data_IF_439843438965
#
_entry.id   IF_439843438965
#
_cell.length_a   1.000
_cell.length_b   1.000
_cell.length_c   1.000
_cell.angle_alpha   90.00
_cell.angle_beta   90.00
_cell.angle_gamma   90.00
#
_symmetry.space_group_name_H-M   'P 1'
#
loop_
_entity.id
_entity.type
_entity.pdbx_description
1 polymer ?
#
# COMPACT_ATOMS: atom_id res chain seq x y z
N UNK A 1 -7.36 2.97 -24.56
CA UNK A 1 -8.65 1.73 -23.56
C UNK A 1 -7.19 0.64 -22.74
N UNK A 2 -6.65 0.22 -23.18
CA UNK A 2 -5.56 -0.91 -23.42
C UNK A 2 -5.18 -0.43 -22.23
N UNK A 3 -4.31 0.34 -22.33
CA UNK A 3 -3.43 1.35 -21.22
C UNK A 3 -3.73 1.16 -20.01
N UNK A 4 -5.04 1.75 -19.84
CA UNK A 4 -5.66 2.05 -18.62
C UNK A 4 -6.64 0.43 -17.83
N UNK A 5 -6.90 -0.48 -18.64
CA UNK A 5 -6.97 -1.74 -18.65
C UNK A 5 -5.99 -2.06 -18.37
N UNK A 6 -4.77 -2.27 -18.49
CA UNK A 6 -3.51 -2.57 -17.98
C UNK A 6 -3.06 -1.69 -16.57
N UNK A 7 -3.50 -0.80 -15.97
CA UNK A 7 -3.13 -0.14 -15.06
C UNK A 7 -4.01 -0.62 -13.82
N UNK A 8 -5.48 -0.75 -14.57
CA UNK A 8 -6.64 -1.66 -13.80
C UNK A 8 -6.37 -2.91 -12.95
N UNK A 9 -5.51 -3.96 -13.56
CA UNK A 9 -4.92 -4.91 -13.53
C UNK A 9 -3.72 -5.08 -12.87
N UNK A 10 -3.09 -4.10 -12.68
CA UNK A 10 -1.60 -4.17 -12.07
C UNK A 10 -2.35 -3.68 -10.69
N UNK A 11 -3.39 -2.86 -10.51
CA UNK A 11 -3.88 -2.08 -9.38
C UNK A 11 -4.42 -3.32 -8.63
N UNK A 12 -5.44 -4.63 -9.50
CA UNK A 12 -5.73 -5.38 -8.71
C UNK A 12 -4.31 -6.32 -8.13
N UNK A 13 -3.73 -6.90 -9.17
CA UNK A 13 -2.45 -7.84 -8.65
C UNK A 13 -1.78 -7.49 -7.56
N UNK A 14 -1.64 -5.78 -7.46
CA UNK A 14 -1.07 -5.46 -6.23
C UNK A 14 -1.82 -5.15 -4.80
N UNK A 15 -3.34 -5.17 -4.99
CA UNK A 15 -4.29 -5.38 -3.62
C UNK A 15 -4.38 -6.80 -3.10
N UNK A 16 -4.27 -7.74 -4.32
CA UNK A 16 -4.16 -9.21 -3.80
C UNK A 16 -2.86 -9.67 -3.79
N UNK A 17 -1.40 -8.92 -3.98
CA UNK A 17 -0.53 -9.89 -2.92
C UNK A 17 -0.15 -8.72 -2.01
N UNK A 18 -0.62 -8.19 -1.70
CA UNK A 18 -1.31 -6.79 -0.28
C UNK A 18 -1.72 -7.90 0.71
N UNK A 19 -2.92 -8.21 0.33
CA UNK A 19 -3.75 -9.14 1.14
C UNK A 19 -3.47 -10.31 1.36
N UNK A 20 -2.62 -11.35 0.32
CA UNK A 20 -2.34 -12.25 0.80
C UNK A 20 -1.04 -12.46 1.91
N UNK A 21 0.11 -11.20 1.74
CA UNK A 21 0.91 -11.45 2.61
C UNK A 21 0.46 -11.04 3.92
N UNK A 22 -1.00 -10.04 4.14
CA UNK A 22 -1.64 -9.48 5.73
C UNK A 22 -2.17 -10.75 5.91
N UNK A 23 -3.01 -11.54 5.43
CA UNK A 23 -3.50 -12.86 5.46
C UNK A 23 -2.30 -13.95 6.20
N UNK A 24 -1.48 -13.91 5.16
CA UNK A 24 -0.43 -15.23 6.08
C UNK A 24 0.39 -14.66 7.35
N UNK A 25 0.69 -13.10 7.34
CA UNK A 25 0.64 -12.30 8.39
C UNK A 25 -0.02 -12.51 10.24
N UNK A 26 -1.31 -12.67 10.09
CA UNK A 26 -2.15 -12.74 10.59
C UNK A 26 -2.11 -14.24 10.68
N UNK A 27 -2.35 -15.19 9.96
CA UNK A 27 -2.45 -16.48 10.05
C UNK A 27 -1.73 -17.31 11.35
N UNK A 28 -0.39 -16.64 11.95
CA UNK A 28 0.25 -17.01 12.75
C UNK A 28 1.85 -18.06 11.96
N UNK A 29 1.59 -17.80 10.45
CA UNK A 29 2.70 -18.38 9.87
C UNK A 29 4.45 -17.73 9.75
N UNK A 30 4.06 -16.67 10.96
CA UNK A 30 5.21 -15.90 11.06
C UNK A 30 5.90 -16.36 12.42
N UNK A 31 6.96 -17.07 12.14
CA UNK A 31 7.73 -17.90 13.02
C UNK A 31 9.27 -17.15 14.01
N UNK A 32 9.51 -16.27 13.26
CA UNK A 32 10.93 -14.91 13.49
C UNK A 32 10.23 -13.68 12.81
N UNK A 33 11.54 -13.01 13.92
CA UNK A 33 11.32 -11.46 13.75
C UNK A 33 11.42 -11.02 12.10
N UNK A 34 12.96 -11.34 12.23
CA UNK A 34 13.00 -11.60 10.76
C UNK A 34 12.08 -11.52 9.85
N UNK A 35 11.60 -12.60 9.22
CA UNK A 35 10.56 -12.82 8.68
C UNK A 35 9.43 -11.63 8.85
N UNK A 36 8.93 -11.80 9.78
CA UNK A 36 7.90 -10.30 10.47
C UNK A 36 8.36 -9.03 9.82
N UNK A 37 9.47 -8.84 9.60
CA UNK A 37 9.77 -7.65 9.02
C UNK A 37 10.00 -7.28 7.72
N UNK A 38 10.27 -8.26 6.74
CA UNK A 38 10.25 -8.67 5.33
C UNK A 38 8.91 -8.60 4.77
N UNK A 39 7.86 -9.22 5.87
CA UNK A 39 6.68 -9.21 4.89
C UNK A 39 6.33 -7.98 5.37
N UNK A 40 6.41 -7.19 6.51
CA UNK A 40 6.19 -5.80 6.70
C UNK A 40 6.84 -4.59 5.52
N UNK A 41 8.23 -5.00 5.66
CA UNK A 41 8.20 -4.47 4.69
C UNK A 41 7.55 -4.69 2.63
N UNK A 42 7.05 -5.60 2.60
CA UNK A 42 6.39 -6.27 1.72
C UNK A 42 4.97 -5.51 1.66
N UNK A 43 4.52 -5.73 2.55
CA UNK A 43 2.93 -4.70 3.08
C UNK A 43 3.31 -3.01 2.58
N UNK A 44 4.16 -3.05 2.73
CA UNK A 44 4.33 -1.18 2.90
C UNK A 44 4.78 -0.79 1.30
N UNK A 45 5.66 -1.90 0.88
CA UNK A 45 5.96 -1.73 -0.73
C UNK A 45 4.34 -1.71 -1.44
N UNK A 46 3.74 -2.76 -1.11
CA UNK A 46 2.28 -2.53 -1.64
C UNK A 46 1.26 -1.44 -1.42
N UNK A 47 1.34 -0.94 -0.40
CA UNK A 47 0.71 0.28 0.21
C UNK A 47 1.15 1.54 -0.96
N UNK A 48 2.32 1.87 -0.77
CA UNK A 48 3.03 3.03 -2.17
C UNK A 48 2.73 2.54 -3.34
N UNK A 49 2.66 1.47 -3.73
CA UNK A 49 2.70 1.20 -5.15
C UNK A 49 1.05 1.68 -5.42
N UNK A 50 0.33 1.29 -4.71
CA UNK A 50 -1.06 1.78 -4.76
C UNK A 50 -1.12 2.98 -4.89
N UNK A 51 -0.96 3.73 -4.06
CA UNK A 51 -0.79 5.29 -3.49
C UNK A 51 0.19 5.97 -5.10
N UNK A 52 0.72 5.48 -5.34
CA UNK A 52 1.71 6.11 -6.47
C UNK A 52 0.91 5.68 -7.99
N UNK A 53 0.08 4.51 -7.96
CA UNK A 53 -0.65 4.36 -9.28
C UNK A 53 -2.06 5.25 -8.90
N UNK A 54 -2.78 5.78 -7.99
CA UNK A 54 -4.03 6.59 -7.43
C UNK A 54 -3.47 7.66 -8.24
N UNK A 55 -2.02 8.19 -7.09
CA UNK A 55 -1.55 9.38 -7.77
C UNK A 55 -1.27 10.33 -9.12
N UNK A 56 -1.29 8.39 -10.04
CA UNK A 56 -1.36 8.90 -11.16
C UNK A 56 -2.13 9.02 -12.04
N UNK A 57 -3.84 8.07 -11.76
CA UNK A 57 -4.80 7.83 -12.20
C UNK A 57 -5.67 8.98 -11.87
N UNK A 58 -5.64 9.80 -10.81
CA UNK A 58 -6.19 11.18 -10.40
C UNK A 58 -4.73 11.72 -10.40
N UNK A 59 -4.59 12.67 -11.06
CA UNK A 59 -3.40 14.05 -11.23
C UNK A 59 -4.20 14.66 -9.73
N UNK A 60 -3.46 14.50 -8.44
CA UNK A 60 -3.72 15.01 -7.42
C UNK A 60 -3.06 16.57 -7.40
N UNK A 61 -3.98 17.28 -8.33
CA UNK A 61 -3.55 18.65 -7.83
C UNK A 61 -3.89 18.55 -6.82
N UNK A 62 -3.04 19.16 -5.94
CA UNK A 62 -3.16 19.90 -4.22
C UNK A 62 -4.59 20.28 -4.13
N UNK A 63 -5.34 19.01 -3.74
CA UNK A 63 -6.81 19.83 -3.11
C UNK A 63 -7.01 19.56 -1.92
N UNK A 64 -6.93 20.31 -0.56
CA UNK A 64 -6.97 21.04 0.56
C UNK A 64 -7.81 19.64 1.09
N UNK A 65 -8.75 18.70 0.14
CA UNK A 65 -9.58 18.22 0.69
C UNK A 65 -9.22 16.51 0.28
N UNK A 66 -7.97 16.16 -0.28
CA UNK A 66 -7.66 14.73 0.26
C UNK A 66 -6.99 14.32 1.82
N UNK A 67 -7.45 12.80 2.26
CA UNK A 67 -6.94 12.71 3.03
C UNK A 67 -5.68 12.40 3.51
N UNK A 68 -5.07 13.30 3.98
CA UNK A 68 -3.43 13.97 4.78
C UNK A 68 -3.06 12.51 5.65
N UNK A 69 -2.48 11.43 5.17
CA UNK A 69 -2.02 10.76 6.50
C UNK A 69 -0.69 11.42 6.75
N UNK A 70 -0.95 12.09 7.82
CA UNK A 70 0.30 12.75 8.60
C UNK A 70 1.17 11.73 9.36
N UNK A 71 2.08 11.18 9.13
CA UNK A 71 3.59 10.52 9.52
C UNK A 71 4.17 10.81 10.82
N UNK A 72 3.40 12.36 10.55
CA UNK A 72 4.57 13.06 11.73
C UNK A 72 3.41 12.48 13.31
N UNK A 73 4.51 12.00 14.08
CA UNK A 73 3.85 11.53 15.15
C UNK A 73 3.76 12.78 15.92
N UNK A 74 2.53 13.69 16.21
CA UNK A 74 2.33 14.77 17.35
C UNK A 74 3.10 14.79 18.52
N UNK A 75 4.18 15.58 18.13
CA UNK A 75 4.74 16.13 20.10
C UNK A 75 3.60 16.77 20.20
N UNK A 76 3.44 16.49 21.75
CA UNK A 76 2.68 17.21 22.46
C UNK A 76 3.39 18.13 23.15
N UNK A 77 3.03 19.47 23.24
CA UNK A 77 3.68 20.63 23.57
C UNK A 77 2.86 20.23 25.15
#
# INVERSE_FOLDING_TARGET
MEDLELVQKLRRIIKMRHDDVVAAMVSGSVDNMEKYQYMLGQIRTYLYMSQEISSLLEKKEQKDDGTVISIKGKAKD
#
